data_IF_354898469282
#
_entry.id   IF_354898469282
#
_cell.length_a   1.000
_cell.length_b   1.000
_cell.length_c   1.000
_cell.angle_alpha   90.00
_cell.angle_beta   90.00
_cell.angle_gamma   90.00
#
_symmetry.space_group_name_H-M   'P 1'
#
loop_
_entity.id
_entity.type
_entity.pdbx_description
1 polymer ?
#
# COMPACT_ATOMS: atom_id res chain seq x y z
N UNK A 1 28.59 -0.94 -8.42
CA UNK A 1 26.96 -1.72 -8.45
C UNK A 1 25.79 -1.46 -8.93
N UNK A 2 25.14 -1.62 -9.59
CA UNK A 2 24.22 -1.46 -10.69
C UNK A 2 23.20 -0.98 -9.46
N UNK A 3 22.06 -0.10 -9.56
CA UNK A 3 21.50 0.53 -9.04
C UNK A 3 20.15 -1.25 -8.60
N UNK A 4 19.24 -1.28 -7.19
CA UNK A 4 18.45 -1.95 -7.59
C UNK A 4 17.45 -1.67 -8.14
N UNK A 5 16.68 -2.45 -9.50
CA UNK A 5 15.73 -2.14 -9.65
C UNK A 5 13.99 -2.37 -9.16
N UNK A 6 13.38 -0.90 -8.76
CA UNK A 6 12.34 -0.41 -7.61
C UNK A 6 11.58 0.11 -8.98
N UNK A 7 10.32 -1.13 -8.44
CA UNK A 7 8.94 -0.85 -9.08
C UNK A 7 7.85 -0.17 -8.01
N UNK A 8 7.27 0.70 -8.24
CA UNK A 8 6.24 1.43 -7.50
C UNK A 8 4.88 1.37 -8.28
N UNK A 9 3.66 1.03 -7.91
CA UNK A 9 2.67 1.21 -7.96
C UNK A 9 1.89 2.26 -7.63
N UNK A 10 1.35 3.01 -8.18
CA UNK A 10 0.50 4.09 -7.84
C UNK A 10 1.88 5.19 -7.86
N UNK A 11 2.91 5.26 -8.32
CA UNK A 11 4.10 6.76 -8.65
C UNK A 11 3.68 8.22 -8.44
N UNK A 12 2.61 7.90 -9.06
CA UNK A 12 1.53 9.46 -9.46
C UNK A 12 1.06 9.90 -8.41
N UNK A 13 0.84 9.19 -7.06
CA UNK A 13 -0.13 9.67 -5.81
C UNK A 13 0.75 9.83 -5.27
N UNK A 14 -0.21 10.62 -3.79
CA UNK A 14 0.52 11.57 -2.73
C UNK A 14 1.60 10.75 -2.16
N UNK A 15 1.87 9.97 -1.95
CA UNK A 15 2.67 9.13 -1.37
C UNK A 15 3.83 8.99 -2.05
N UNK A 16 3.33 8.45 -3.66
CA UNK A 16 4.42 8.37 -4.65
C UNK A 16 5.08 9.59 -5.12
N UNK A 17 4.97 10.37 -5.55
CA UNK A 17 5.37 11.91 -5.71
C UNK A 17 6.43 11.99 -4.77
N UNK A 18 5.74 11.88 -3.35
CA UNK A 18 6.59 12.21 -2.58
C UNK A 18 8.12 11.55 -2.20
N UNK A 19 8.09 10.51 -2.03
CA UNK A 19 9.28 9.28 -1.91
C UNK A 19 9.74 9.30 -3.85
N UNK A 20 9.43 9.71 -4.60
CA UNK A 20 9.87 9.62 -6.35
C UNK A 20 11.56 10.29 -6.40
N UNK A 21 11.41 11.82 -5.67
CA UNK A 21 13.16 12.22 -6.36
C UNK A 21 13.96 11.36 -5.09
N UNK A 22 13.59 11.27 -3.65
CA UNK A 22 14.41 9.92 -3.57
C UNK A 22 15.02 8.76 -3.85
N UNK A 23 13.82 8.04 -4.48
CA UNK A 23 14.03 6.79 -5.41
C UNK A 23 15.02 6.64 -6.61
N UNK A 24 14.35 7.56 -6.99
CA UNK A 24 15.50 7.92 -8.52
C UNK A 24 16.89 8.19 -8.51
N UNK A 25 17.06 8.88 -7.42
CA UNK A 25 18.39 8.97 -6.70
C UNK A 25 19.26 7.71 -6.41
N UNK A 26 18.39 6.66 -6.04
CA UNK A 26 18.67 5.47 -5.11
C UNK A 26 18.57 4.07 -6.43
N UNK A 27 17.55 4.34 -6.63
CA UNK A 27 17.42 2.76 -7.38
C UNK A 27 17.45 3.19 -8.81
N UNK A 28 17.03 2.14 -9.90
CA UNK A 28 16.38 2.33 -11.03
C UNK A 28 14.88 2.13 -11.06
N UNK A 29 14.04 3.24 -11.04
CA UNK A 29 12.45 2.99 -10.85
C UNK A 29 12.13 2.91 -11.92
N UNK A 30 10.97 2.17 -11.77
CA UNK A 30 9.96 1.63 -12.69
C UNK A 30 8.89 2.32 -12.17
N UNK A 31 7.38 2.54 -12.68
CA UNK A 31 6.11 2.83 -12.34
C UNK A 31 5.43 1.92 -12.84
N UNK A 32 3.94 1.59 -12.05
CA UNK A 32 2.67 0.55 -12.60
C UNK A 32 1.74 1.68 -12.52
N UNK A 33 0.80 2.00 -13.22
CA UNK A 33 -0.16 2.75 -13.41
C UNK A 33 -1.70 2.37 -14.11
N UNK A 34 -2.77 2.74 -13.90
CA UNK A 34 -3.27 2.90 -15.29
C UNK A 34 -3.28 3.63 -16.50
N UNK A 35 -2.97 4.64 -16.14
CA UNK A 35 -2.34 5.77 -16.96
C UNK A 35 -1.04 6.10 -17.46
N UNK A 36 -0.02 5.54 -16.77
CA UNK A 36 1.55 5.55 -16.76
C UNK A 36 1.65 6.97 -15.66
N UNK A 37 3.01 7.32 -16.27
CA UNK A 37 3.59 8.29 -15.53
C UNK A 37 4.57 8.91 -15.90
N UNK A 38 4.02 10.66 -16.32
CA UNK A 38 4.95 11.56 -16.78
C UNK A 38 6.31 11.36 -16.68
N UNK A 39 7.19 12.10 -17.72
CA UNK A 39 8.46 12.30 -17.71
C UNK A 39 9.29 10.67 -16.98
N UNK A 40 9.10 9.44 -17.21
CA UNK A 40 9.16 8.21 -16.87
C UNK A 40 9.68 7.67 -18.21
N UNK A 41 10.78 7.00 -18.10
CA UNK A 41 11.09 6.32 -19.31
C UNK A 41 10.41 5.25 -19.93
N UNK A 42 9.75 4.97 -20.96
CA UNK A 42 8.59 4.44 -21.53
C UNK A 42 8.98 2.66 -21.01
N UNK A 43 10.34 2.69 -21.01
CA UNK A 43 10.39 1.39 -20.72
C UNK A 43 10.53 1.02 -19.40
N UNK A 44 10.47 1.62 -18.53
CA UNK A 44 9.97 1.90 -17.56
C UNK A 44 8.95 2.18 -16.85
N UNK A 45 8.12 2.76 -17.82
CA UNK A 45 6.55 2.95 -17.14
C UNK A 45 5.70 2.36 -17.91
N UNK A 46 4.84 1.26 -16.94
CA UNK A 46 4.51 0.29 -17.27
C UNK A 46 3.28 0.90 -17.30
N UNK A 47 2.25 0.40 -18.41
CA UNK A 47 0.43 0.72 -18.27
C UNK A 47 -0.43 -0.41 -17.89
N UNK A 48 -1.13 -0.18 -16.95
CA UNK A 48 -1.87 -1.22 -16.69
C UNK A 48 -3.07 -1.69 -15.46
N UNK A 49 -3.97 -2.51 -15.64
CA UNK A 49 -4.73 -2.15 -14.01
C UNK A 49 -4.29 -3.61 -13.03
N UNK A 50 -4.37 -3.02 -12.36
CA UNK A 50 -4.44 -4.13 -11.11
C UNK A 50 -5.20 -5.52 -10.90
N UNK A 51 -6.19 -5.30 -12.04
CA UNK A 51 -6.72 -6.57 -12.09
C UNK A 51 -6.52 -7.52 -12.99
N UNK A 52 -5.63 -6.80 -14.05
CA UNK A 52 -5.27 -7.63 -15.05
C UNK A 52 -4.25 -8.17 -14.23
N UNK A 53 -3.53 -9.36 -14.22
CA UNK A 53 -2.46 -10.36 -13.69
C UNK A 53 -1.73 -10.13 -14.81
N UNK A 54 -1.98 -10.29 -15.93
CA UNK A 54 -0.74 -10.56 -16.65
C UNK A 54 -0.13 -9.65 -17.57
N UNK A 55 -0.64 -8.22 -16.73
CA UNK A 55 0.36 -7.22 -17.25
C UNK A 55 1.24 -6.70 -15.65
N UNK A 56 0.80 -7.27 -14.64
CA UNK A 56 1.24 -7.12 -13.75
C UNK A 56 2.70 -8.18 -13.58
N UNK A 57 2.37 -9.27 -14.00
CA UNK A 57 3.52 -10.45 -14.14
C UNK A 57 4.31 -9.41 -15.30
N UNK A 58 4.28 -8.91 -16.20
CA UNK A 58 5.18 -8.36 -17.18
C UNK A 58 6.01 -7.05 -16.52
N UNK A 59 5.00 -6.32 -15.97
CA UNK A 59 5.90 -5.48 -15.26
C UNK A 59 6.20 -5.95 -13.93
N UNK A 60 6.45 -7.06 -13.66
CA UNK A 60 7.48 -7.30 -12.63
C UNK A 60 8.48 -7.47 -12.24
N UNK A 61 8.61 -8.55 -13.64
CA UNK A 61 9.55 -8.98 -14.86
C UNK A 61 11.25 -8.50 -14.02
N UNK A 62 11.84 -8.92 -13.69
CA UNK A 62 13.39 -8.98 -13.07
C UNK A 62 13.63 -7.19 -12.22
N UNK A 63 12.20 -7.39 -11.72
CA UNK A 63 12.36 -6.38 -10.36
C UNK A 63 12.75 -6.94 -9.20
N UNK A 64 13.21 -6.26 -8.52
CA UNK A 64 13.76 -6.73 -7.19
C UNK A 64 12.95 -6.56 -6.23
N UNK A 65 12.05 -5.30 -6.40
CA UNK A 65 11.58 -4.73 -4.83
C UNK A 65 10.26 -4.11 -5.38
N UNK A 66 9.01 -4.48 -5.19
CA UNK A 66 7.77 -3.75 -5.67
C UNK A 66 7.35 -3.26 -4.51
N UNK A 67 7.35 -1.48 -4.59
CA UNK A 67 6.51 -0.58 -3.59
C UNK A 67 5.05 -0.34 -3.93
N UNK A 68 4.07 -1.01 -3.65
CA UNK A 68 2.54 -0.98 -3.67
C UNK A 68 1.70 0.10 -2.56
N UNK A 69 1.51 0.88 -3.95
CA UNK A 69 1.02 2.04 -3.16
C UNK A 69 -0.32 2.47 -3.95
N UNK A 70 -0.74 1.89 -5.13
CA UNK A 70 -1.79 1.61 -5.66
C UNK A 70 -2.92 1.24 -4.99
N UNK A 71 -4.07 2.33 -4.52
CA UNK A 71 -5.33 1.67 -4.19
C UNK A 71 -6.13 2.96 -4.48
N UNK A 72 -7.48 2.07 -4.11
CA UNK A 72 -8.87 3.08 -3.89
C UNK A 72 -8.97 3.88 -2.52
N UNK A 73 -8.16 5.00 -2.04
CA UNK A 73 -8.29 5.63 -1.34
C UNK A 73 -9.64 6.60 -0.87
N UNK A 74 -10.88 6.48 -1.22
CA UNK A 74 -12.02 7.45 -0.69
C UNK A 74 -12.55 6.45 0.40
N UNK A 75 -12.65 7.36 1.37
CA UNK A 75 -13.45 7.78 3.02
C UNK A 75 -14.68 7.05 2.51
N UNK A 76 -15.47 6.57 1.40
CA UNK A 76 -16.81 6.92 1.58
C UNK A 76 -16.77 5.46 0.32
N UNK A 77 -15.55 4.92 -0.26
CA UNK A 77 -15.75 4.02 -0.57
C UNK A 77 -16.87 2.58 -0.04
N UNK A 78 -17.31 2.49 -1.23
CA UNK A 78 -18.07 1.18 -0.68
C UNK A 78 -17.67 -0.59 -0.69
N UNK A 79 -17.79 -1.52 -0.70
CA UNK A 79 -17.67 -2.63 -1.02
C UNK A 79 -17.05 -2.90 -2.26
N UNK A 80 -18.48 -2.90 -3.27
CA UNK A 80 -18.20 -2.52 -5.41
C UNK A 80 -17.00 -2.02 -5.53
N UNK A 81 -16.08 -0.52 -5.03
CA UNK A 81 -15.34 0.01 -5.54
C UNK A 81 -13.89 -0.55 -4.38
N UNK A 82 -13.73 -1.22 -3.62
CA UNK A 82 -12.85 -1.78 -2.75
C UNK A 82 -12.47 -2.82 -3.16
N UNK A 83 -13.75 -3.81 -3.43
CA UNK A 83 -12.97 -5.15 -3.92
C UNK A 83 -12.12 -5.60 -4.99
N UNK A 84 -12.48 -4.53 -6.36
CA UNK A 84 -12.09 -5.14 -7.36
C UNK A 84 -10.67 -4.56 -7.45
N UNK A 85 -9.97 -3.28 -6.47
CA UNK A 85 -8.27 -2.52 -6.27
C UNK A 85 -7.95 -3.35 -5.19
N UNK A 86 -8.64 -3.26 -4.04
CA UNK A 86 -7.83 -2.89 -3.16
C UNK A 86 -7.84 -4.54 -2.63
N UNK A 87 -8.73 -5.55 -2.52
CA UNK A 87 -8.68 -6.79 -2.35
C UNK A 87 -8.27 -7.57 -3.56
N UNK A 88 -8.58 -7.76 -4.88
CA UNK A 88 -8.24 -8.46 -5.56
C UNK A 88 -6.91 -7.95 -6.53
N UNK A 89 -6.93 -6.72 -6.98
CA UNK A 89 -5.78 -6.36 -6.87
C UNK A 89 -4.51 -6.75 -6.23
N UNK A 90 -4.62 -6.10 -5.03
CA UNK A 90 -3.35 -6.67 -3.97
C UNK A 90 -3.31 -8.14 -3.75
N UNK A 91 -4.00 -8.72 -4.39
CA UNK A 91 -3.83 -10.57 -4.65
C UNK A 91 -3.11 -10.65 -5.81
N UNK A 92 -3.25 -10.18 -6.58
CA UNK A 92 -2.60 -10.23 -8.00
C UNK A 92 -1.30 -9.66 -7.51
N UNK A 93 -0.71 -8.24 -7.35
CA UNK A 93 0.28 -7.74 -6.86
C UNK A 93 1.10 -8.93 -6.21
N UNK A 94 1.00 -9.23 -5.42
CA UNK A 94 1.43 -10.62 -4.26
C UNK A 94 1.75 -11.64 -5.28
N UNK A 95 0.85 -12.33 -6.16
CA UNK A 95 0.98 -13.39 -7.07
C UNK A 95 1.98 -13.25 -7.74
N UNK A 96 2.02 -12.21 -8.58
CA UNK A 96 2.66 -11.75 -9.29
C UNK A 96 4.21 -11.64 -9.22
N UNK A 97 4.63 -10.57 -7.81
CA UNK A 97 5.66 -10.46 -7.04
C UNK A 97 6.08 -11.97 -6.83
N UNK A 98 5.56 -12.79 -6.64
CA UNK A 98 6.14 -14.51 -6.25
C UNK A 98 6.43 -14.88 -7.62
N UNK A 99 5.86 -15.13 -8.65
CA UNK A 99 5.90 -15.91 -10.02
C UNK A 99 6.87 -15.02 -10.38
N UNK A 100 7.27 -13.62 -10.45
CA UNK A 100 8.41 -13.16 -11.12
C UNK A 100 9.97 -13.18 -10.34
N UNK A 101 9.25 -13.40 -9.29
CA UNK A 101 10.39 -14.01 -7.69
C UNK A 101 11.28 -12.62 -7.42
N UNK A 102 10.33 -11.75 -7.42
CA UNK A 102 10.89 -10.84 -6.72
C UNK A 102 10.53 -10.36 -4.77
N UNK A 103 12.20 -9.93 -4.45
CA UNK A 103 12.94 -10.35 -3.40
C UNK A 103 11.74 -9.70 -1.83
N UNK A 104 11.05 -8.67 -2.35
CA UNK A 104 10.56 -8.07 -1.09
C UNK A 104 9.23 -6.88 -1.86
N UNK A 105 8.20 -6.83 -1.15
CA UNK A 105 7.36 -6.02 -1.55
C UNK A 105 6.52 -4.93 -0.16
N UNK A 106 6.83 -4.30 -0.54
CA UNK A 106 6.71 -2.80 0.71
C UNK A 106 5.50 -2.45 0.18
N UNK A 107 4.04 -2.60 1.15
CA UNK A 107 2.67 -2.78 1.10
C UNK A 107 2.63 -1.23 1.68
N UNK A 108 2.06 -0.14 1.05
CA UNK A 108 1.25 1.18 1.76
C UNK A 108 0.13 0.63 2.41
N UNK A 109 0.39 0.43 4.12
CA UNK A 109 -0.96 0.49 4.74
C UNK A 109 -1.80 2.01 5.30
N UNK A 110 -2.35 2.08 5.87
CA UNK A 110 -2.80 3.05 6.54
C UNK A 110 -3.82 2.89 8.17
N UNK A 111 -3.62 4.21 8.83
CA UNK A 111 -3.98 3.89 10.05
C UNK A 111 -5.54 3.87 10.09
N UNK A 112 -6.55 4.03 8.91
CA UNK A 112 -7.58 3.19 9.19
C UNK A 112 -7.98 1.74 9.44
N UNK A 113 -6.82 1.11 9.23
CA UNK A 113 -6.91 -0.24 9.60
C UNK A 113 -7.51 -0.80 11.01
N UNK A 114 -7.02 0.78 12.22
CA UNK A 114 -6.73 0.90 13.21
C UNK A 114 -7.71 1.95 13.55
N UNK A 115 -8.27 2.74 13.09
CA UNK A 115 -9.48 3.67 12.89
C UNK A 115 -10.72 3.91 13.32
N UNK A 116 -11.40 2.76 13.57
CA UNK A 116 -12.04 2.58 14.64
C UNK A 116 -11.90 2.98 15.77
N UNK A 117 -10.20 2.44 16.56
CA UNK A 117 -10.02 2.62 18.18
C UNK A 117 -9.83 4.10 18.28
N UNK A 118 -10.50 5.51 17.54
CA UNK A 118 -11.01 6.71 17.72
C UNK A 118 -11.79 6.72 18.52
N UNK A 119 -12.86 5.76 18.42
CA UNK A 119 -14.31 5.84 18.95
C UNK A 119 -14.01 6.08 20.45
N UNK A 120 -12.76 5.60 20.84
CA UNK A 120 -13.21 4.81 22.41
C UNK A 120 -12.06 5.88 23.28
N UNK A 121 -12.25 6.14 24.49
CA UNK A 121 -11.46 7.07 25.01
C UNK A 121 -10.31 6.60 25.38
N UNK A 122 -8.97 7.33 25.59
CA UNK A 122 -8.82 8.85 25.32
C UNK A 122 -8.69 9.21 23.98
N UNK A 123 -8.97 8.78 22.99
CA UNK A 123 -8.34 9.06 21.74
C UNK A 123 -9.41 9.41 21.46
N UNK A 124 -10.94 9.29 21.65
CA UNK A 124 -11.64 10.02 21.00
C UNK A 124 -11.99 11.74 21.64
N UNK A 125 -11.51 12.03 22.84
CA UNK A 125 -11.61 13.19 23.71
C UNK A 125 -10.46 14.22 23.13
N UNK A 126 -9.27 13.01 22.58
CA UNK A 126 -7.87 13.69 22.01
C UNK A 126 -8.35 14.26 20.35
N UNK A 127 -8.90 13.32 19.59
CA UNK A 127 -10.10 13.62 17.95
C UNK A 127 -11.01 15.06 18.43
N UNK A 128 -11.53 14.73 19.22
CA UNK A 128 -12.22 16.27 19.20
C UNK A 128 -12.33 17.02 20.15
N UNK A 129 -10.45 17.31 20.17
CA UNK A 129 -10.17 18.43 20.96
C UNK A 129 -10.35 18.91 22.05
N UNK A 130 -10.68 17.76 23.08
CA UNK A 130 -11.55 17.88 24.25
C UNK A 130 -9.96 17.61 24.96
N UNK A 131 -9.08 18.22 25.88
CA UNK A 131 -8.38 18.28 26.19
C UNK A 131 -8.21 18.14 28.05
N UNK A 132 -9.20 19.03 28.04
CA UNK A 132 -9.58 18.74 29.44
C UNK A 132 -9.95 17.37 30.11
N UNK A 133 -10.59 16.73 29.00
CA UNK A 133 -11.21 15.55 29.74
C UNK A 133 -10.10 14.08 29.18
N UNK A 134 -8.92 14.50 28.93
CA UNK A 134 -7.96 13.37 28.40
C UNK A 134 -7.39 12.89 29.84
N UNK A 135 -7.60 11.66 29.64
CA UNK A 135 -6.46 10.94 30.68
C UNK A 135 -5.34 10.99 30.41
N UNK A 136 -3.96 11.14 31.27
CA UNK A 136 -2.93 11.15 31.03
C UNK A 136 -2.35 10.55 32.16
N UNK A 137 -0.75 9.49 31.92
CA UNK A 137 -0.77 9.26 30.77
C UNK A 137 -1.39 8.15 29.70
N UNK A 138 -1.49 8.30 28.66
CA UNK A 138 -2.47 7.17 27.76
C UNK A 138 -1.60 6.34 26.95
N UNK A 139 -1.73 5.48 26.46
CA UNK A 139 -1.23 4.45 25.38
C UNK A 139 -1.24 5.30 23.90
N UNK A 140 0.01 5.32 23.38
CA UNK A 140 -0.06 5.66 21.71
C UNK A 140 -0.42 4.70 20.92
N UNK A 141 -1.01 4.92 19.91
CA UNK A 141 -1.51 3.56 19.30
C UNK A 141 -0.65 3.33 18.11
N UNK A 142 -0.13 2.21 17.89
CA UNK A 142 1.06 1.49 17.08
C UNK A 142 0.72 0.54 16.71
N UNK A 143 2.07 -0.18 15.74
CA UNK A 143 1.91 -1.23 15.17
C UNK A 143 1.44 -2.74 16.05
N UNK A 144 0.94 -3.00 17.24
CA UNK A 144 0.29 -4.06 17.87
C UNK A 144 -0.97 -2.85 18.13
N UNK A 145 -1.94 -2.25 18.26
CA UNK A 145 -3.10 -1.94 18.35
C UNK A 145 -3.83 -2.81 17.57
N UNK A 146 -4.86 -2.83 18.46
CA UNK A 146 -5.98 -4.07 17.94
C UNK A 146 -6.67 -3.67 16.65
N UNK A 147 -6.55 -4.17 15.49
CA UNK A 147 -7.22 -4.26 13.89
C UNK A 147 -9.06 -3.80 14.21
N UNK A 148 -8.93 -2.50 14.01
CA UNK A 148 -10.57 -2.06 14.17
C UNK A 148 -10.55 -1.11 13.02
N UNK A 149 -10.98 -1.59 11.76
CA UNK A 149 -11.10 -0.56 10.73
C UNK A 149 -12.41 0.59 10.63
N UNK A 150 -11.96 1.52 10.48
CA UNK A 150 -13.41 3.15 9.98
C UNK A 150 -14.00 2.87 9.13
N UNK A 151 -13.83 1.77 7.94
CA UNK A 151 -14.83 1.74 6.79
C UNK A 151 -13.86 0.40 5.83
N UNK A 152 -14.40 0.38 4.64
CA UNK A 152 -14.27 -0.62 3.80
C UNK A 152 -12.56 -0.39 3.30
N UNK A 153 -12.07 1.12 3.03
CA UNK A 153 -10.95 1.05 3.04
C UNK A 153 -9.71 1.06 4.17
N UNK A 154 -10.17 0.61 5.44
CA UNK A 154 -9.28 0.16 6.33
C UNK A 154 -9.72 -1.84 6.50
N UNK A 155 -10.91 -1.72 5.98
CA UNK A 155 -10.76 -3.31 5.75
C UNK A 155 -9.88 -3.55 4.51
N UNK A 156 -9.76 -3.23 3.78
CA UNK A 156 -8.73 -3.06 2.79
C UNK A 156 -7.39 -3.54 2.85
N UNK A 157 -6.72 -2.24 3.80
CA UNK A 157 -5.29 -2.36 4.05
C UNK A 157 -5.20 -3.35 5.81
N UNK A 158 -6.55 -3.53 6.33
CA UNK A 158 -6.01 -4.94 7.56
C UNK A 158 -5.82 -6.26 6.57
N UNK A 159 -6.66 -6.24 5.54
CA UNK A 159 -6.23 -7.28 4.65
C UNK A 159 -5.08 -7.50 3.80
N UNK A 160 -4.60 -5.96 3.60
CA UNK A 160 -3.25 -6.01 2.71
C UNK A 160 -1.87 -6.64 3.77
N UNK A 161 -2.72 -6.06 5.12
CA UNK A 161 -1.30 -6.33 5.98
C UNK A 161 -1.11 -7.85 6.36
N UNK A 162 -2.73 -8.80 6.32
CA UNK A 162 -2.60 -10.28 6.52
C UNK A 162 -1.76 -10.89 5.42
N UNK A 163 -2.62 -10.30 4.14
CA UNK A 163 -2.02 -11.28 2.90
C UNK A 163 -0.17 -11.09 2.83
N UNK A 164 0.02 -9.85 3.35
CA UNK A 164 1.54 -9.87 3.65
C UNK A 164 2.11 -10.70 4.32
N UNK A 165 2.15 -11.13 5.64
CA UNK A 165 2.13 -11.61 6.92
C UNK A 165 2.25 -13.54 6.00
N UNK A 166 1.33 -13.59 5.22
CA UNK A 166 1.27 -14.75 4.68
C UNK A 166 2.24 -14.78 3.37
N UNK A 167 2.08 -14.43 2.94
CA UNK A 167 3.46 -14.05 1.45
C UNK A 167 4.82 -13.59 2.26
N UNK A 168 5.19 -13.22 3.23
CA UNK A 168 6.25 -12.99 3.95
C UNK A 168 6.77 -14.70 4.65
N UNK A 169 5.68 -14.96 5.05
CA UNK A 169 6.00 -16.39 5.98
C UNK A 169 6.26 -17.50 5.10
N UNK A 170 5.38 -17.70 4.21
CA UNK A 170 5.49 -19.10 2.92
C UNK A 170 5.98 -18.63 1.88
N UNK A 171 6.95 -17.53 1.57
CA UNK A 171 7.05 -17.26 0.35
C UNK A 171 8.41 -16.53 0.21
N UNK A 172 8.88 -15.86 1.41
CA UNK A 172 9.89 -15.16 1.69
C UNK A 172 10.32 -13.68 1.30
N UNK A 173 8.76 -13.19 0.85
CA UNK A 173 8.65 -11.51 0.00
C UNK A 173 8.74 -10.89 0.93
#
# INVERSE_FOLDING_TARGET
MSKKKVLVTGLNGVVGSAIRPLFEEKYELSSFSRYGCDDMPEERNHKGDLKDYDSLVKAFKDQHTVVHLAADRSMRADWDTVLPYNIIGLRNVYEAAKVCGVKRVVFGSSQHSIGGNYDDEPYKSVMESDFENVEYPFKRMDETTRIRPSGWYGVSKAFGEAVGSIYSQYHGI
#
